data_IF_709611380607
#
_entry.id   IF_709611380607
#
_cell.length_a   1.000
_cell.length_b   1.000
_cell.length_c   1.000
_cell.angle_alpha   90.00
_cell.angle_beta   90.00
_cell.angle_gamma   90.00
#
_symmetry.space_group_name_H-M   'P 1'
#
loop_
_entity.id
_entity.type
_entity.pdbx_description
1 polymer ?
#
# COMPACT_ATOMS: atom_id res chain seq x y z
N UNK A 1 -20.32 5.72 -2.00
CA UNK A 1 -19.82 6.51 -1.58
C UNK A 1 -18.02 6.84 -2.16
N UNK A 2 -17.97 8.30 -2.54
CA UNK A 2 -16.82 8.30 -3.67
C UNK A 2 -15.28 8.20 -2.47
N UNK A 3 -14.55 8.03 -2.84
CA UNK A 3 -13.38 7.50 -1.77
C UNK A 3 -12.35 9.16 -1.59
N UNK A 4 -12.44 9.37 -0.54
CA UNK A 4 -11.42 10.56 0.13
C UNK A 4 -10.60 10.77 -1.17
N UNK A 5 -9.94 9.88 -1.77
CA UNK A 5 -8.79 10.08 -2.87
C UNK A 5 -9.67 10.20 -4.11
N UNK A 6 -10.80 10.04 -4.29
CA UNK A 6 -11.31 10.14 -6.03
C UNK A 6 -10.80 11.86 -6.42
N UNK A 7 -11.15 12.79 -5.37
CA UNK A 7 -11.01 13.79 -6.62
C UNK A 7 -9.60 14.44 -6.17
N UNK A 8 -8.56 13.80 -5.34
CA UNK A 8 -7.73 13.74 -5.74
C UNK A 8 -6.84 13.33 -7.27
N UNK A 9 -7.47 12.15 -7.25
CA UNK A 9 -7.24 11.05 -8.98
C UNK A 9 -7.77 12.14 -9.97
N UNK A 10 -8.84 12.74 -9.73
CA UNK A 10 -9.34 13.12 -11.14
C UNK A 10 -8.71 14.61 -11.14
N UNK A 11 -8.15 15.21 -10.31
CA UNK A 11 -7.06 16.05 -10.25
C UNK A 11 -5.94 15.89 -11.10
N UNK A 12 -5.39 14.85 -11.20
CA UNK A 12 -4.46 14.18 -11.29
C UNK A 12 -4.68 13.44 -13.20
N UNK A 13 -5.73 13.96 -13.62
CA UNK A 13 -6.56 13.94 -14.99
C UNK A 13 -5.85 12.61 -15.25
N UNK A 14 -5.77 11.18 -15.04
CA UNK A 14 -5.07 10.18 -15.37
C UNK A 14 -3.47 10.01 -16.07
N UNK A 15 -2.87 11.59 -15.71
CA UNK A 15 -1.56 11.86 -15.82
C UNK A 15 -0.51 11.53 -14.62
N UNK A 16 0.64 10.64 -15.15
CA UNK A 16 2.05 10.54 -13.77
C UNK A 16 1.85 12.13 -13.10
N UNK A 17 1.86 12.51 -12.13
CA UNK A 17 3.02 13.88 -11.25
C UNK A 17 3.87 13.45 -10.51
N UNK A 18 4.36 14.39 -10.69
CA UNK A 18 5.87 14.31 -9.72
C UNK A 18 5.48 13.85 -8.16
N UNK A 19 6.63 13.79 -7.58
CA UNK A 19 6.58 13.06 -5.82
C UNK A 19 6.27 14.26 -4.90
N UNK A 20 6.73 15.93 -5.87
CA UNK A 20 6.13 17.07 -4.94
C UNK A 20 5.03 17.06 -4.82
N UNK A 21 4.34 16.71 -6.28
CA UNK A 21 2.44 17.43 -6.14
C UNK A 21 1.51 15.88 -5.89
N UNK A 22 2.18 14.71 -5.73
CA UNK A 22 1.75 13.96 -4.60
C UNK A 22 1.45 14.00 -2.93
N UNK A 23 2.57 14.68 -3.06
CA UNK A 23 3.12 14.97 -1.64
C UNK A 23 1.79 15.43 -0.99
N UNK A 24 1.93 17.04 -1.68
CA UNK A 24 1.26 18.51 -1.66
C UNK A 24 0.24 17.65 -2.17
N UNK A 25 -0.43 17.01 -2.31
CA UNK A 25 -2.11 16.45 -2.88
C UNK A 25 -2.58 15.91 -1.28
N UNK A 26 -1.99 15.03 -1.25
CA UNK A 26 -2.08 14.11 -0.12
C UNK A 26 -2.01 15.26 1.67
N UNK A 27 -1.14 16.35 1.88
CA UNK A 27 -1.01 16.96 2.13
C UNK A 27 -1.90 17.75 2.63
N UNK A 28 -3.09 18.20 1.70
CA UNK A 28 -3.85 18.81 1.63
C UNK A 28 -5.33 18.35 2.13
N UNK A 29 -4.95 17.13 2.18
CA UNK A 29 -6.30 16.33 2.80
C UNK A 29 -5.91 15.27 4.36
N UNK A 30 -4.62 15.54 4.58
CA UNK A 30 -3.94 15.16 5.61
C UNK A 30 -4.67 14.63 6.99
N UNK A 31 -5.09 15.99 7.97
CA UNK A 31 -5.80 15.94 9.28
C UNK A 31 -7.27 15.15 8.75
N UNK A 32 -7.73 15.01 7.78
CA UNK A 32 -8.99 14.77 7.58
C UNK A 32 -9.08 12.62 7.12
N UNK A 33 -8.01 12.44 6.89
CA UNK A 33 -7.72 10.89 6.53
C UNK A 33 -6.97 9.67 8.03
N UNK A 34 -8.18 9.09 7.73
CA UNK A 34 -7.69 8.31 9.24
C UNK A 34 -7.95 7.00 8.20
N UNK A 35 -6.94 5.84 9.19
CA UNK A 35 -7.36 4.16 8.91
C UNK A 35 -8.79 3.83 8.48
N UNK A 36 -9.58 4.17 9.75
CA UNK A 36 -11.42 3.81 9.89
C UNK A 36 -11.85 4.71 8.35
N UNK A 37 -11.36 5.83 8.57
CA UNK A 37 -12.25 6.68 7.50
C UNK A 37 -12.33 5.81 5.85
N UNK A 38 -10.53 5.72 5.85
CA UNK A 38 -10.20 4.78 4.27
C UNK A 38 -10.82 3.46 4.22
N UNK A 39 -10.99 2.92 5.11
CA UNK A 39 -11.76 1.46 5.36
C UNK A 39 -13.35 1.66 5.20
N UNK A 40 -14.14 2.46 5.74
CA UNK A 40 -15.27 2.70 5.83
C UNK A 40 -15.51 3.73 4.36
N UNK A 41 -15.02 4.05 3.43
CA UNK A 41 -15.09 4.75 2.04
C UNK A 41 -14.68 3.75 1.09
N UNK A 42 -13.89 2.98 1.13
CA UNK A 42 -13.23 2.19 0.13
C UNK A 42 -13.57 1.18 -0.54
N UNK A 43 -12.84 0.49 -0.96
CA UNK A 43 -13.52 -0.91 -1.84
C UNK A 43 -13.16 -1.83 -1.09
N UNK A 44 -13.42 -2.63 -0.41
CA UNK A 44 -13.19 -3.72 0.42
C UNK A 44 -13.40 -4.99 0.00
N UNK A 45 -12.84 -5.63 0.08
CA UNK A 45 -12.08 -7.33 -0.11
C UNK A 45 -12.33 -8.25 0.41
N UNK A 46 -12.33 -9.32 0.64
CA UNK A 46 -12.45 -10.61 1.36
C UNK A 46 -11.03 -11.01 1.61
N UNK A 47 -10.53 -10.77 0.76
CA UNK A 47 -9.00 -11.09 -0.18
C UNK A 47 -7.94 -10.18 -0.70
N UNK A 48 -6.90 -10.18 -0.41
CA UNK A 48 -5.97 -9.14 -0.93
C UNK A 48 -5.94 -9.24 -2.81
N UNK A 49 -6.31 -7.91 -3.68
CA UNK A 49 -6.09 -7.77 -4.13
C UNK A 49 -4.65 -8.06 -4.80
N UNK A 50 -4.62 -8.87 -5.85
CA UNK A 50 -3.25 -9.13 -6.39
C UNK A 50 -3.02 -7.90 -7.27
N UNK A 51 -1.45 -7.85 -7.20
CA UNK A 51 -0.99 -6.56 -8.56
C UNK A 51 -1.48 -5.38 -7.59
N UNK A 52 -2.24 -5.39 -6.74
CA UNK A 52 -2.72 -3.55 -6.28
C UNK A 52 -2.08 -3.38 -4.94
N UNK A 53 -2.08 -2.65 -4.37
CA UNK A 53 -1.95 -1.89 -3.07
C UNK A 53 -3.31 -2.75 -2.12
N UNK A 54 -3.19 -3.17 -1.25
CA UNK A 54 -4.31 -3.28 0.05
C UNK A 54 -3.84 -2.97 1.48
N UNK A 55 -4.74 -1.99 2.01
CA UNK A 55 -4.63 -1.81 3.19
C UNK A 55 -5.63 -3.06 4.31
N UNK A 56 -5.28 -3.00 5.16
CA UNK A 56 -5.92 -3.87 6.58
C UNK A 56 -5.03 -3.46 7.71
N UNK A 57 -6.33 -4.32 8.93
CA UNK A 57 -5.76 -4.16 9.87
C UNK A 57 -5.12 -5.36 10.41
N UNK A 58 -4.34 -5.41 11.12
CA UNK A 58 -3.51 -6.72 11.27
C UNK A 58 -2.87 -6.91 12.92
N UNK A 59 -2.40 -7.92 13.47
CA UNK A 59 -2.34 -7.83 14.80
C UNK A 59 -1.05 -9.44 14.65
N UNK A 60 -0.17 -9.05 15.10
CA UNK A 60 1.28 -9.77 14.49
C UNK A 60 1.39 -11.24 15.31
N UNK A 61 1.15 -12.03 15.10
CA UNK A 61 1.75 -13.31 15.72
C UNK A 61 2.70 -13.47 16.79
N UNK A 62 3.31 -12.36 16.40
CA UNK A 62 4.89 -12.44 17.52
C UNK A 62 4.71 -11.17 17.55
N UNK A 63 3.84 -10.23 17.85
CA UNK A 63 3.90 -8.75 18.16
C UNK A 63 4.44 -8.82 19.97
N UNK A 64 4.66 -9.55 20.68
CA UNK A 64 5.29 -9.74 21.81
C UNK A 64 6.54 -9.90 21.68
N UNK A 65 7.61 -9.96 20.65
CA UNK A 65 8.79 -10.10 20.55
C UNK A 65 9.34 -9.32 19.45
N UNK A 66 8.35 -8.68 18.49
CA UNK A 66 8.99 -8.02 17.09
C UNK A 66 9.47 -6.66 17.83
N UNK A 67 10.79 -6.17 17.55
CA UNK A 67 11.19 -4.32 17.83
C UNK A 67 10.15 -3.74 17.48
N UNK A 68 9.21 -3.61 16.12
CA UNK A 68 8.19 -2.69 16.04
C UNK A 68 7.27 -3.81 15.03
N UNK A 69 6.17 -3.51 14.97
CA UNK A 69 4.95 -3.39 13.74
C UNK A 69 4.34 -3.00 12.90
N UNK A 70 3.82 -2.45 12.29
CA UNK A 70 2.78 -1.77 11.59
C UNK A 70 0.97 -2.26 11.72
N UNK A 71 0.13 -1.81 12.25
CA UNK A 71 -0.89 -2.43 12.40
C UNK A 71 -2.01 -2.14 11.22
N UNK A 72 -1.55 -1.30 10.44
CA UNK A 72 -2.42 -1.10 9.51
C UNK A 72 -1.63 -0.86 8.19
N UNK A 73 -0.93 -2.01 7.93
CA UNK A 73 -0.08 -2.29 6.53
C UNK A 73 -0.98 -1.58 5.06
N UNK A 74 0.62 -0.86 4.37
CA UNK A 74 0.13 -0.39 2.54
C UNK A 74 0.97 -1.79 2.17
N UNK A 75 0.10 -2.87 1.36
CA UNK A 75 0.99 -3.96 1.27
C UNK A 75 0.59 -3.98 -0.61
N UNK A 76 1.91 -4.62 -1.00
CA UNK A 76 1.55 -5.27 -2.56
C UNK A 76 1.54 -6.90 -2.44
N UNK A 77 1.09 -7.73 -2.32
CA UNK A 77 0.88 -9.21 -2.42
C UNK A 77 2.17 -9.03 -3.60
N UNK A 78 2.98 -10.27 -3.26
CA UNK A 78 3.52 -11.06 -4.02
C UNK A 78 3.86 -12.50 -4.19
N UNK A 79 3.24 -13.13 -2.91
CA UNK A 79 3.19 -14.19 -2.98
C UNK A 79 2.17 -15.25 -2.17
N UNK A 80 1.92 -15.94 -2.70
CA UNK A 80 1.01 -16.86 -1.37
C UNK A 80 1.60 -17.95 -0.33
N UNK A 81 1.74 -18.06 0.67
CA UNK A 81 2.61 -18.72 1.65
C UNK A 81 1.30 -19.65 2.40
N UNK A 82 1.53 -20.93 3.16
CA UNK A 82 0.64 -21.59 4.03
C UNK A 82 0.29 -20.57 4.62
N UNK A 83 -1.70 -20.47 4.71
CA UNK A 83 -1.58 -19.84 5.85
C UNK A 83 -1.84 -18.52 5.83
N UNK A 84 -1.63 -17.89 5.04
CA UNK A 84 -1.22 -16.37 4.76
C UNK A 84 -0.11 -16.01 3.24
N UNK A 85 0.09 -15.09 3.08
CA UNK A 85 0.92 -14.34 1.98
C UNK A 85 2.12 -13.69 2.06
N UNK A 86 2.69 -13.29 1.49
CA UNK A 86 4.31 -12.16 1.73
C UNK A 86 3.95 -11.34 0.66
N UNK A 87 4.15 -10.07 1.38
CA UNK A 87 3.31 -8.67 0.06
C UNK A 87 4.95 -7.94 0.55
N UNK A 88 5.05 -7.05 0.03
CA UNK A 88 5.71 -5.66 0.24
C UNK A 88 4.96 -4.80 0.71
N UNK A 89 5.34 -4.21 2.23
CA UNK A 89 4.83 -3.62 2.76
C UNK A 89 5.83 -1.68 2.66
N UNK A 90 5.14 -1.09 2.10
CA UNK A 90 5.63 -0.06 2.03
C UNK A 90 5.30 0.98 3.21
N UNK A 91 4.58 0.86 3.99
CA UNK A 91 5.27 1.80 5.36
C UNK A 91 6.57 1.38 6.22
N UNK A 92 7.33 0.42 5.73
CA UNK A 92 8.64 0.04 6.12
C UNK A 92 9.62 1.10 5.53
N UNK A 93 8.85 1.96 4.34
CA UNK A 93 10.00 2.98 3.36
C UNK A 93 9.22 4.35 4.41
N UNK A 94 10.59 5.17 4.07
CA UNK A 94 10.59 6.25 3.75
C UNK A 94 9.32 7.19 3.23
N UNK A 95 8.60 8.00 2.86
CA UNK A 95 7.60 8.20 2.44
C UNK A 95 8.07 8.49 0.85
N UNK A 96 9.23 9.32 0.84
CA UNK A 96 9.81 9.37 -0.57
C UNK A 96 10.65 8.00 -1.08
N UNK A 97 10.80 7.09 0.05
CA UNK A 97 11.25 5.53 -1.21
C UNK A 97 10.33 4.92 -1.14
N UNK A 98 9.17 5.33 -0.85
CA UNK A 98 7.81 4.66 -1.08
C UNK A 98 7.44 4.71 -2.43
N UNK A 99 7.45 5.95 -2.74
CA UNK A 99 7.21 6.38 -4.23
C UNK A 99 8.42 5.99 -4.99
N UNK A 100 9.52 5.91 -4.88
CA UNK A 100 11.21 5.68 -5.91
C UNK A 100 10.47 4.52 -6.05
N UNK A 101 10.21 3.70 -5.06
CA UNK A 101 9.85 2.25 -5.07
C UNK A 101 8.42 2.01 -5.97
N UNK A 102 7.74 2.44 -6.50
CA UNK A 102 6.19 2.40 -6.46
C UNK A 102 6.48 3.42 -8.48
N UNK A 103 7.64 3.89 -8.87
CA UNK A 103 7.77 4.03 -10.10
C UNK A 103 8.84 2.84 -10.61
N UNK A 104 9.74 2.24 -9.99
CA UNK A 104 10.64 1.40 -10.24
C UNK A 104 9.85 0.14 -10.45
N UNK A 105 8.44 -0.17 -10.10
CA UNK A 105 7.36 -1.13 -10.25
C UNK A 105 6.67 -0.74 -11.41
N UNK A 106 6.37 0.47 -12.00
CA UNK A 106 6.03 0.48 -12.98
C UNK A 106 6.23 -0.21 -14.42
N UNK A 107 7.42 -0.90 -14.84
CA UNK A 107 7.89 -1.43 -15.20
C UNK A 107 7.30 -2.77 -15.51
N UNK A 108 6.49 -3.36 -14.47
CA UNK A 108 5.46 -4.42 -14.37
C UNK A 108 4.44 -4.24 -14.29
N UNK A 109 4.02 -2.72 -14.85
CA UNK A 109 2.48 -3.09 -15.31
C UNK A 109 2.03 -3.41 -16.50
N UNK A 110 0.97 -3.97 -16.41
CA UNK A 110 0.33 -4.68 -17.70
C UNK A 110 0.06 -4.13 -18.46
N UNK A 111 -0.62 -2.62 -18.47
CA UNK A 111 -0.81 -1.64 -19.36
C UNK A 111 -0.27 -0.10 -18.88
N UNK A 112 0.07 0.66 -20.09
CA UNK A 112 0.70 1.62 -20.91
C UNK A 112 -0.50 2.67 -19.96
N UNK A 113 -0.83 2.58 -18.97
CA UNK A 113 -1.94 3.53 -18.39
C UNK A 113 -2.05 4.27 -17.18
N UNK A 114 -2.48 5.41 -16.70
CA UNK A 114 -3.01 5.08 -15.41
C UNK A 114 -4.48 5.26 -14.70
N UNK A 115 -4.93 4.03 -14.57
CA UNK A 115 -6.62 3.60 -14.53
C UNK A 115 -6.61 2.41 -13.27
N UNK A 116 -7.69 2.60 -13.04
CA UNK A 116 -8.10 1.62 -12.17
C UNK A 116 -7.96 -0.04 -12.73
N UNK A 117 -8.19 0.08 -13.90
CA UNK A 117 -7.63 -0.96 -15.06
C UNK A 117 -6.78 -1.49 -15.05
N UNK A 118 -5.62 -0.84 -14.60
CA UNK A 118 -4.20 -1.63 -14.65
C UNK A 118 -4.11 -2.25 -13.18
N UNK A 119 -2.63 -2.49 -13.00
CA UNK A 119 -2.06 -3.29 -12.34
C UNK A 119 -0.80 -3.33 -12.47
N UNK A 120 0.17 -4.40 -11.39
CA UNK A 120 1.41 -4.46 -11.22
C UNK A 120 1.17 -6.16 -11.68
N UNK A 121 1.93 -7.21 -12.67
CA UNK A 121 2.23 -8.19 -12.62
C UNK A 121 3.39 -8.28 -11.97
N UNK A 122 3.42 -8.92 -10.47
CA UNK A 122 4.56 -8.75 -9.62
C UNK A 122 4.41 -10.20 -8.62
N UNK A 123 5.78 -10.59 -8.77
CA UNK A 123 5.72 -11.92 -8.05
C UNK A 123 7.50 -11.72 -7.52
N UNK A 124 7.34 -12.37 -6.12
CA UNK A 124 8.79 -12.53 -5.46
C UNK A 124 10.08 -12.81 -6.20
N UNK A 125 10.01 -13.67 -7.04
CA UNK A 125 11.07 -13.76 -8.17
C UNK A 125 11.13 -12.33 -9.23
N UNK A 126 10.26 -11.58 -9.66
CA UNK A 126 10.36 -9.92 -10.23
C UNK A 126 10.45 -9.44 -9.83
N UNK A 127 11.02 -9.09 -8.15
CA UNK A 127 11.13 -8.14 -7.11
C UNK A 127 12.13 -8.22 -6.54
N UNK A 128 12.30 -9.38 -5.81
CA UNK A 128 13.46 -9.55 -5.16
C UNK A 128 14.72 -9.08 -5.15
N UNK A 129 15.24 -8.73 -6.84
CA UNK A 129 16.17 -7.76 -6.75
C UNK A 129 16.51 -6.47 -6.66
N UNK A 130 15.08 -5.58 -6.39
CA UNK A 130 14.91 -4.43 -5.83
C UNK A 130 15.79 -4.03 -4.25
N UNK A 131 16.61 -2.88 -4.49
CA UNK A 131 17.33 -2.64 -3.28
C UNK A 131 15.88 -2.01 -2.18
N UNK A 132 14.80 -1.52 -2.50
CA UNK A 132 13.82 -0.87 -1.65
C UNK A 132 13.08 -2.22 -1.21
N UNK A 133 13.04 -3.43 -1.87
CA UNK A 133 12.13 -4.28 -1.78
C UNK A 133 12.54 -5.14 -0.06
N UNK A 134 14.16 -5.30 -0.14
CA UNK A 134 14.75 -6.47 0.98
C UNK A 134 14.44 -6.52 1.95
N UNK A 135 13.84 -5.02 2.71
CA UNK A 135 13.68 -5.28 4.11
C UNK A 135 11.68 -5.10 4.56
N UNK A 136 11.36 -4.81 3.34
CA UNK A 136 9.52 -4.00 3.33
C UNK A 136 8.98 -5.78 2.91
N UNK A 137 9.17 -6.71 2.56
CA UNK A 137 8.68 -7.83 2.23
C UNK A 137 7.94 -8.49 3.70
N UNK A 138 7.26 -8.51 3.71
CA UNK A 138 6.38 -9.15 5.44
C UNK A 138 5.55 -10.45 5.02
N UNK A 139 5.54 -11.16 5.79
CA UNK A 139 4.37 -12.41 6.34
C UNK A 139 3.32 -12.14 6.39
N UNK A 140 1.90 -12.40 6.22
CA UNK A 140 0.57 -12.11 6.62
C UNK A 140 -0.15 -13.32 7.06
N UNK A 141 -0.45 -13.58 8.22
CA UNK A 141 -1.44 -14.75 8.30
C UNK A 141 -3.15 -14.40 8.18
N UNK A 142 -3.60 -15.35 7.83
CA UNK A 142 -5.22 -14.75 7.87
C UNK A 142 -5.72 -14.93 8.92
N UNK A 143 -5.49 -15.55 9.53
CA UNK A 143 -5.75 -15.84 11.06
C UNK A 143 -5.34 -14.30 11.55
N UNK A 144 -4.53 -13.94 11.56
CA UNK A 144 -3.84 -12.63 12.57
C UNK A 144 -4.37 -10.67 11.14
N UNK A 145 -4.99 -11.59 10.28
CA UNK A 145 -6.41 -10.09 9.80
C UNK A 145 -7.56 -9.73 10.23
N UNK A 146 -7.18 -8.61 10.78
CA UNK A 146 -8.54 -8.32 11.71
C UNK A 146 -9.48 -7.30 11.07
N UNK A 147 -9.74 -7.44 9.36
CA UNK A 147 -10.75 -6.77 8.56
C UNK A 147 -10.70 -7.43 7.26
N UNK A 148 -11.30 -6.61 6.53
CA UNK A 148 -11.34 -6.92 5.31
C UNK A 148 -10.53 -5.91 4.47
N UNK A 149 -9.60 -5.97 3.24
CA UNK A 149 -8.57 -5.72 2.86
C UNK A 149 -9.29 -4.05 1.97
N UNK A 150 -8.72 -3.47 1.92
CA UNK A 150 -9.20 -2.03 1.25
C UNK A 150 -8.22 -2.18 0.02
N UNK A 151 -8.91 -2.67 -1.11
CA UNK A 151 -8.11 -2.38 -2.35
C UNK A 151 -7.50 -0.96 -2.76
N UNK A 152 -6.50 -0.67 -2.99
CA UNK A 152 -5.94 0.81 -3.25
C UNK A 152 -6.10 0.66 -4.98
N UNK A 153 -6.96 1.20 -5.53
CA UNK A 153 -6.24 1.27 -7.35
C UNK A 153 -5.16 1.17 -8.20
N UNK A 154 -4.37 1.33 -9.09
CA UNK A 154 -3.02 1.72 -9.58
C UNK A 154 -3.66 3.23 -9.87
N UNK A 155 -4.27 4.01 -10.08
CA UNK A 155 -4.59 5.37 -9.86
C UNK A 155 -4.43 5.85 -8.78
N UNK A 156 -4.75 5.51 -8.03
CA UNK A 156 -4.81 5.86 -6.23
C UNK A 156 -3.45 5.54 -5.61
N UNK A 157 -2.45 4.78 -6.57
CA UNK A 157 -0.97 4.36 -5.87
C UNK A 157 0.00 4.87 -5.22
N UNK A 158 -0.38 6.07 -6.45
CA UNK A 158 0.58 7.18 -5.85
C UNK A 158 0.56 8.23 -4.91
N UNK A 159 -1.10 8.62 -4.55
CA UNK A 159 -1.39 9.34 -3.52
C UNK A 159 -0.80 8.09 -2.18
N UNK A 160 -1.62 6.97 -2.36
CA UNK A 160 -1.60 6.25 -0.75
C UNK A 160 -0.54 6.07 -1.00
N UNK A 161 0.41 6.07 -1.09
CA UNK A 161 2.23 5.60 -0.29
C UNK A 161 2.15 6.88 0.39
N UNK A 162 1.75 8.08 0.53
CA UNK A 162 2.12 9.56 0.67
C UNK A 162 1.05 9.62 2.41
N UNK A 163 -0.03 9.16 2.31
CA UNK A 163 -0.81 8.77 3.57
C UNK A 163 -0.51 8.64 4.58
N UNK A 164 -0.62 9.57 5.47
CA UNK A 164 0.09 9.64 7.29
C UNK A 164 -1.06 8.35 7.83
N UNK A 165 -0.90 7.13 7.40
CA UNK A 165 -2.10 6.11 7.77
C UNK A 165 -1.15 5.02 8.42
N UNK A 166 0.39 5.22 8.09
CA UNK A 166 1.34 3.95 9.13
C UNK A 166 1.15 4.21 10.84
N UNK A 167 0.86 3.06 11.01
CA UNK A 167 -0.12 2.63 12.79
C UNK A 167 1.44 1.19 13.29
N UNK A 168 2.57 2.33 13.40
CA UNK A 168 3.12 1.11 13.95
C UNK A 168 3.31 1.43 15.48
N UNK A 169 3.44 -0.05 15.70
CA UNK A 169 3.63 -0.09 17.23
C UNK A 169 5.33 -0.07 17.91
N UNK A 170 5.69 0.46 18.68
CA UNK A 170 6.59 -0.09 19.83
C UNK A 170 7.88 0.21 19.44
N UNK A 171 8.03 1.23 17.97
CA UNK A 171 9.01 2.16 17.06
C UNK A 171 8.47 2.13 16.51
N UNK A 172 9.63 2.88 14.90
CA UNK A 172 9.53 3.19 13.79
C UNK A 172 10.61 2.51 13.03
N UNK A 173 10.57 2.10 11.92
CA UNK A 173 11.17 1.40 10.75
C UNK A 173 12.78 2.34 10.37
N UNK A 174 12.34 4.10 10.75
CA UNK A 174 12.87 5.10 10.23
C UNK A 174 12.85 6.89 11.03
#
# INVERSE_FOLDING_TARGET
>A
MPSILDPLVDKAAGVRKSSAWYRNAVSSIADRVSARRLMSQGKLNGRPSIGRLNMFFYDPKYKKTLPYYDTFPLVLPIERIPGGFAGINFHYLRPGARFTLLERLQRFSIRNEVSSRNRFDVSYNRVKNLPLVKNTIKKYLWSHVRSSFLRIDYDKAALSVYLPVAQFRKGSPY
#
